data_IF_700413694419
#
_entry.id   IF_700413694419
#
_cell.length_a   1.000
_cell.length_b   1.000
_cell.length_c   1.000
_cell.angle_alpha   90.00
_cell.angle_beta   90.00
_cell.angle_gamma   90.00
#
_symmetry.space_group_name_H-M   'P 1'
#
loop_
_entity.id
_entity.type
_entity.pdbx_description
1 polymer ?
#
# COMPACT_ATOMS: atom_id res chain seq x y z
N UNK A 1 -22.25 5.65 -8.51
CA UNK A 1 -21.62 4.47 -7.59
C UNK A 1 -22.45 4.54 -6.12
N UNK A 2 -23.10 4.47 -5.74
CA UNK A 2 -23.94 4.57 -3.71
C UNK A 2 -23.54 3.43 -3.22
N UNK A 3 -22.92 3.21 -1.75
CA UNK A 3 -22.60 2.24 -0.97
C UNK A 3 -24.06 2.73 -0.22
N UNK A 4 -24.94 1.59 0.41
CA UNK A 4 -26.40 1.95 1.11
C UNK A 4 -26.31 1.03 2.44
N UNK A 5 -26.75 1.46 3.57
CA UNK A 5 -27.07 0.62 4.50
C UNK A 5 -26.09 0.11 5.22
N UNK A 6 -24.56 0.89 5.35
CA UNK A 6 -23.59 0.81 5.80
C UNK A 6 -23.24 1.23 7.47
N UNK A 7 -22.50 0.83 8.04
CA UNK A 7 -22.10 1.37 9.68
C UNK A 7 -20.71 2.06 9.22
N UNK A 8 -20.88 3.96 8.77
CA UNK A 8 -20.41 4.39 8.40
C UNK A 8 -18.94 4.68 9.34
N UNK A 9 -17.99 4.56 9.44
CA UNK A 9 -16.84 4.81 10.11
C UNK A 9 -15.87 6.07 9.91
N UNK A 10 -16.21 6.67 11.18
CA UNK A 10 -15.11 8.47 10.94
C UNK A 10 -14.34 8.62 11.95
N UNK A 11 -13.58 9.68 12.13
CA UNK A 11 -12.75 9.21 13.22
C UNK A 11 -13.16 9.34 14.61
N UNK A 12 -14.22 9.83 15.13
CA UNK A 12 -14.47 10.21 16.20
C UNK A 12 -16.22 9.45 16.34
N UNK A 13 -16.54 8.64 15.78
CA UNK A 13 -18.05 8.25 15.77
C UNK A 13 -18.40 7.28 14.35
N UNK A 14 -19.05 6.17 15.10
CA UNK A 14 -19.55 5.24 13.64
C UNK A 14 -21.19 5.81 13.79
N UNK A 15 -21.52 6.03 12.31
CA UNK A 15 -23.26 6.41 11.50
C UNK A 15 -23.95 5.45 10.74
N UNK A 16 -25.20 5.15 11.42
CA UNK A 16 -25.70 4.19 9.62
C UNK A 16 -26.12 5.59 8.95
N UNK A 17 -25.79 4.78 7.35
CA UNK A 17 -25.97 5.90 6.34
C UNK A 17 -25.22 5.52 5.07
N UNK A 18 -25.38 6.00 3.83
CA UNK A 18 -25.00 5.66 2.54
C UNK A 18 -23.94 7.31 2.41
N UNK A 19 -22.61 6.43 1.45
CA UNK A 19 -21.82 7.08 0.63
C UNK A 19 -21.92 7.10 -0.85
N UNK A 20 -22.29 8.24 -1.74
CA UNK A 20 -22.53 8.45 -2.97
C UNK A 20 -21.42 8.87 -3.29
N UNK A 21 -20.81 7.80 -4.09
CA UNK A 21 -18.77 8.21 -5.26
C UNK A 21 -19.45 8.55 -6.09
N UNK A 22 -18.44 9.61 -6.57
CA UNK A 22 -19.05 9.74 -8.10
C UNK A 22 -17.28 10.21 -8.91
N UNK A 23 -17.12 10.12 -9.85
CA UNK A 23 -15.61 9.94 -10.73
C UNK A 23 -14.54 9.50 -9.60
N UNK A 24 -14.49 8.73 -9.11
CA UNK A 24 -13.56 7.85 -8.04
C UNK A 24 -13.38 8.67 -6.87
N UNK A 25 -14.45 9.63 -6.65
CA UNK A 25 -14.82 10.31 -5.54
C UNK A 25 -15.94 10.43 -4.49
N UNK A 26 -15.74 10.71 -3.41
CA UNK A 26 -16.51 10.40 -2.17
C UNK A 26 -17.01 12.33 -2.60
N UNK A 27 -18.34 11.65 -3.27
CA UNK A 27 -19.31 13.07 -3.50
C UNK A 27 -20.18 13.76 -2.13
N UNK A 28 -20.61 12.95 -1.38
CA UNK A 28 -21.81 13.06 -0.96
C UNK A 28 -21.71 12.03 0.37
N UNK A 29 -22.18 12.16 1.67
CA UNK A 29 -22.25 11.38 2.98
C UNK A 29 -23.88 11.47 2.96
N UNK A 30 -24.40 10.60 3.22
CA UNK A 30 -26.42 10.70 3.23
C UNK A 30 -26.84 11.43 2.51
N UNK A 31 -26.48 11.29 0.71
CA UNK A 31 -27.44 12.23 -0.15
C UNK A 31 -28.93 11.53 0.10
N UNK A 32 -29.37 12.85 -0.48
CA UNK A 32 -30.78 12.72 -0.39
C UNK A 32 -31.74 12.31 -1.67
N UNK A 33 -30.70 12.16 -2.77
CA UNK A 33 -31.49 11.67 -4.06
C UNK A 33 -30.12 10.82 -4.63
N UNK A 34 -30.86 9.95 -4.96
CA UNK A 34 -29.74 8.70 -5.05
C UNK A 34 -30.34 8.00 -6.75
N UNK A 35 -31.00 8.52 -7.32
CA UNK A 35 -31.50 8.02 -8.74
C UNK A 35 -30.50 8.01 -9.46
N UNK A 36 -30.39 6.77 -10.44
CA UNK A 36 -29.34 6.64 -11.50
C UNK A 36 -27.67 5.72 -11.10
N UNK A 37 -27.64 5.96 -9.79
CA UNK A 37 -26.55 5.49 -9.90
C UNK A 37 -26.55 3.51 -8.84
N UNK A 38 -25.22 3.12 -9.95
CA UNK A 38 -25.24 1.73 -9.45
C UNK A 38 -25.00 1.48 -8.01
N UNK A 39 -25.98 0.66 -7.33
CA UNK A 39 -26.31 0.40 -5.80
C UNK A 39 -25.05 -0.69 -5.62
N UNK A 40 -24.67 -0.37 -4.13
CA UNK A 40 -24.28 -1.34 -3.54
C UNK A 40 -24.69 -1.41 -2.03
N UNK A 41 -25.55 -2.45 -1.69
CA UNK A 41 -26.23 -2.71 -0.15
C UNK A 41 -24.99 -3.53 0.52
N UNK A 42 -24.63 -2.29 1.48
CA UNK A 42 -23.76 -2.92 2.71
C UNK A 42 -24.38 -4.26 4.12
N UNK A 43 -25.83 -4.27 3.45
CA UNK A 43 -26.52 -4.91 4.40
C UNK A 43 -26.19 -4.78 6.16
N UNK A 44 -25.89 -3.41 6.31
CA UNK A 44 -25.46 -2.89 7.61
C UNK A 44 -24.08 -3.80 8.45
N UNK A 45 -22.73 -3.72 7.07
CA UNK A 45 -21.53 -4.10 7.34
C UNK A 45 -21.37 -2.61 7.71
N UNK A 46 -20.07 -2.53 7.77
CA UNK A 46 -18.94 -1.39 8.20
C UNK A 46 -18.43 -0.57 7.13
N UNK A 47 -18.24 0.57 6.96
CA UNK A 47 -17.84 1.56 5.79
C UNK A 47 -16.74 2.46 6.32
N UNK A 48 -15.12 1.87 6.17
CA UNK A 48 -14.11 2.43 6.69
C UNK A 48 -13.43 3.25 5.37
N UNK A 49 -12.59 4.24 5.34
CA UNK A 49 -11.34 4.46 4.29
C UNK A 49 -10.90 2.85 4.31
N UNK A 50 -10.06 2.89 2.96
CA UNK A 50 -9.30 1.94 3.05
C UNK A 50 -7.78 1.89 3.43
N UNK A 51 -7.43 0.87 4.38
CA UNK A 51 -6.50 0.89 5.13
C UNK A 51 -5.36 1.46 4.12
N UNK A 52 -3.92 1.92 5.01
CA UNK A 52 -2.49 2.53 4.82
C UNK A 52 -1.92 1.76 5.09
N UNK A 53 -0.99 0.61 4.26
CA UNK A 53 0.20 0.09 5.04
C UNK A 53 1.47 0.66 4.59
N UNK A 54 2.18 0.95 5.51
CA UNK A 54 3.25 1.84 5.73
C UNK A 54 4.47 0.69 5.44
N UNK A 55 4.33 -0.34 5.79
CA UNK A 55 5.54 -1.48 6.21
C UNK A 55 5.14 -2.93 5.49
N UNK A 56 5.18 -3.25 4.22
CA UNK A 56 5.09 -4.61 3.70
C UNK A 56 6.26 -5.00 2.75
N UNK A 57 6.33 -6.06 3.36
CA UNK A 57 7.56 -6.80 2.49
C UNK A 57 6.66 -7.89 1.13
N UNK A 58 6.39 -8.55 1.60
CA UNK A 58 5.61 -9.32 0.24
C UNK A 58 4.53 -9.64 1.00
N UNK A 59 3.07 -10.03 -0.19
CA UNK A 59 1.94 -11.02 -0.42
C UNK A 59 1.71 -12.07 -1.54
N UNK A 60 0.90 -12.63 -1.30
CA UNK A 60 0.77 -13.58 -2.11
C UNK A 60 1.37 -14.58 -2.98
N UNK A 61 2.23 -14.71 -1.91
CA UNK A 61 3.81 -15.55 -2.22
C UNK A 61 4.71 -14.91 -3.28
N UNK A 62 5.09 -13.34 -3.13
CA UNK A 62 5.85 -12.66 -3.52
C UNK A 62 6.80 -11.63 -3.14
N UNK A 63 7.61 -11.07 -2.90
CA UNK A 63 8.15 -9.82 -2.13
C UNK A 63 8.69 -9.19 -3.23
N UNK A 64 8.77 -8.10 -2.30
CA UNK A 64 8.99 -7.05 -2.96
C UNK A 64 11.14 -6.57 -3.04
N UNK A 65 11.89 -7.74 -2.65
CA UNK A 65 12.73 -8.14 -3.17
C UNK A 65 12.89 -8.68 -4.45
N UNK A 66 11.57 -9.45 -5.02
CA UNK A 66 11.92 -10.08 -6.21
C UNK A 66 11.89 -9.16 -7.30
N UNK A 67 12.08 -7.94 -7.13
CA UNK A 67 12.52 -6.89 -7.93
C UNK A 67 11.93 -6.75 -9.72
N UNK A 68 10.56 -7.21 -9.63
CA UNK A 68 9.81 -7.58 -10.74
C UNK A 68 8.63 -6.64 -11.00
N UNK A 69 7.93 -6.13 -11.86
CA UNK A 69 6.65 -5.17 -11.44
C UNK A 69 6.06 -6.30 -11.03
N UNK A 70 5.74 -7.28 -11.44
CA UNK A 70 4.39 -8.59 -11.70
C UNK A 70 4.82 -9.07 -9.69
N UNK A 71 5.70 -9.02 -9.21
CA UNK A 71 5.68 -8.86 -7.76
C UNK A 71 5.12 -8.09 -7.05
N UNK A 72 5.39 -6.83 -7.16
CA UNK A 72 4.52 -5.98 -6.88
C UNK A 72 3.08 -5.93 -7.32
N UNK A 73 2.59 -6.13 -8.11
CA UNK A 73 1.32 -6.42 -8.89
C UNK A 73 0.65 -7.18 -8.08
N UNK A 74 1.19 -8.47 -7.68
CA UNK A 74 0.50 -9.46 -6.92
C UNK A 74 0.42 -9.23 -5.37
N UNK A 75 1.53 -8.20 -5.31
CA UNK A 75 1.26 -7.71 -3.55
C UNK A 75 -0.01 -7.32 -3.52
N UNK A 76 -0.48 -6.36 -4.36
CA UNK A 76 -1.53 -4.93 -4.48
C UNK A 76 -2.34 -5.78 -4.53
N UNK A 77 -3.17 -6.60 -5.61
CA UNK A 77 -4.06 -7.59 -5.79
C UNK A 77 -4.50 -8.66 -4.59
N UNK A 78 -3.21 -8.97 -3.89
CA UNK A 78 -3.81 -9.62 -2.43
C UNK A 78 -4.06 -9.11 -1.19
N UNK A 79 -3.35 -7.66 -1.06
CA UNK A 79 -3.30 -7.06 0.30
C UNK A 79 -4.97 -5.87 0.14
N UNK A 80 -5.11 -5.90 -1.50
CA UNK A 80 -6.91 -4.99 -2.06
C UNK A 80 -7.72 -6.29 -1.24
N UNK A 81 -7.95 -7.32 -1.33
CA UNK A 81 -8.55 -8.12 -0.71
C UNK A 81 -8.79 -7.98 0.84
N UNK A 82 -7.71 -7.55 1.47
CA UNK A 82 -7.49 -7.61 2.60
C UNK A 82 -8.47 -6.59 3.60
N UNK A 83 -8.78 -5.46 2.72
CA UNK A 83 -8.62 -3.86 2.81
C UNK A 83 -7.48 -2.68 2.75
N UNK A 84 -6.45 -3.42 2.62
CA UNK A 84 -5.26 -2.58 1.99
C UNK A 84 -5.92 -1.91 0.62
N UNK A 85 -6.24 -0.26 0.63
CA UNK A 85 -6.07 0.54 -0.60
C UNK A 85 -4.82 0.98 -1.15
N UNK A 86 -3.95 1.24 -0.31
CA UNK A 86 -2.69 1.67 -0.64
C UNK A 86 -1.75 1.44 0.57
N UNK A 87 -0.09 1.33 -0.35
CA UNK A 87 0.53 1.08 0.14
C UNK A 87 2.20 1.13 0.35
N UNK A 88 3.47 1.05 0.98
CA UNK A 88 4.98 1.20 0.86
C UNK A 88 5.37 0.01 0.45
N UNK A 89 5.58 -0.70 -0.33
CA UNK A 89 6.62 -1.62 -0.95
C UNK A 89 7.66 -1.71 0.05
N UNK A 90 8.28 -2.64 0.82
CA UNK A 90 8.98 -2.40 1.78
C UNK A 90 10.15 -3.29 1.44
N UNK A 91 11.59 -2.75 1.48
CA UNK A 91 13.02 -3.82 1.25
C UNK A 91 13.34 -4.08 2.36
N UNK A 92 14.67 -4.98 2.07
CA UNK A 92 14.74 -5.75 3.10
C UNK A 92 16.87 -5.49 2.89
N UNK A 93 17.55 -5.45 3.94
CA UNK A 93 18.88 -5.81 4.02
C UNK A 93 19.71 -6.84 3.18
N UNK A 94 19.59 -6.05 2.05
CA UNK A 94 20.76 -7.27 0.88
C UNK A 94 21.56 -6.56 0.19
N UNK A 95 21.84 -7.22 -0.84
CA UNK A 95 22.96 -6.08 -1.30
C UNK A 95 22.55 -5.17 -2.55
N UNK A 96 23.30 -3.86 -2.43
CA UNK A 96 22.85 -2.66 -2.97
C UNK A 96 22.27 -2.69 -4.07
N UNK A 97 22.58 -3.64 -5.18
CA UNK A 97 21.99 -3.70 -6.63
C UNK A 97 20.55 -4.50 -6.41
N UNK A 98 20.57 -5.50 -5.55
CA UNK A 98 18.97 -5.38 -5.65
C UNK A 98 18.07 -4.83 -4.83
N UNK A 99 18.93 -3.89 -3.70
CA UNK A 99 17.70 -2.73 -3.04
C UNK A 99 17.52 -1.62 -4.78
N UNK A 100 18.73 -1.23 -5.17
CA UNK A 100 18.26 -0.55 -6.57
C UNK A 100 17.27 -0.76 -6.97
N UNK A 101 17.30 -2.05 -7.30
CA UNK A 101 16.33 -2.95 -8.83
C UNK A 101 15.15 -2.57 -8.07
N UNK A 102 14.85 -3.13 -6.76
CA UNK A 102 13.67 -3.27 -6.42
C UNK A 102 12.96 -1.71 -5.92
N UNK A 103 14.02 -0.53 -5.64
CA UNK A 103 13.46 0.87 -5.76
C UNK A 103 13.03 1.26 -7.40
N UNK A 104 13.78 1.40 -8.42
CA UNK A 104 13.20 1.34 -9.86
C UNK A 104 12.24 0.79 -10.29
N UNK A 105 11.73 -0.80 -10.09
CA UNK A 105 10.67 -1.08 -10.00
C UNK A 105 9.22 -0.27 -8.68
N UNK A 106 9.68 0.04 -7.97
CA UNK A 106 8.52 0.22 -6.83
C UNK A 106 8.43 1.83 -7.50
N UNK A 107 9.09 2.59 -8.30
CA UNK A 107 9.08 4.31 -9.28
C UNK A 107 8.30 3.49 -10.08
N UNK A 108 8.59 2.47 -11.01
CA UNK A 108 7.50 2.00 -11.92
C UNK A 108 6.08 1.95 -12.02
N UNK A 109 5.70 0.90 -10.69
CA UNK A 109 4.58 0.37 -10.16
C UNK A 109 4.05 1.68 -10.01
N UNK A 110 4.76 2.69 -9.00
CA UNK A 110 3.99 3.94 -8.66
C UNK A 110 3.23 5.09 -10.11
N UNK A 111 4.49 5.27 -10.51
CA UNK A 111 4.04 5.77 -12.16
C UNK A 111 3.27 5.28 -13.05
N UNK A 112 3.10 4.21 -13.15
CA UNK A 112 2.08 3.32 -14.03
C UNK A 112 0.92 2.34 -13.84
N UNK A 113 1.05 2.73 -12.35
CA UNK A 113 0.25 2.10 -11.55
C UNK A 113 0.08 0.32 -10.93
N UNK A 114 -0.57 0.33 -10.34
CA UNK A 114 -0.99 -1.29 -10.44
C UNK A 114 -2.99 -1.73 -10.27
N UNK A 115 -2.46 -3.18 -10.69
CA UNK A 115 -4.19 -3.65 -10.80
C UNK A 115 -5.12 -3.54 -9.51
N UNK A 116 -4.23 -2.96 -8.39
CA UNK A 116 -4.71 -3.43 -6.89
C UNK A 116 -4.79 -2.11 -6.04
N UNK A 117 -4.10 -2.38 -4.91
CA UNK A 117 -3.73 -1.18 -3.87
C UNK A 117 -2.81 -0.14 -4.60
N UNK A 118 -2.66 1.13 -3.96
CA UNK A 118 -2.03 2.41 -4.87
C UNK A 118 -1.06 2.09 -4.04
N UNK A 119 0.29 1.93 -4.90
CA UNK A 119 1.70 2.08 -4.06
C UNK A 119 2.50 3.96 -4.38
N UNK A 120 2.13 4.44 -2.89
CA UNK A 120 2.95 5.23 -2.45
C UNK A 120 3.86 6.13 -2.54
N UNK A 121 5.00 4.84 -2.88
CA UNK A 121 5.97 4.89 -2.87
C UNK A 121 6.74 3.76 -1.91
N UNK A 122 7.99 3.80 -2.11
CA UNK A 122 9.07 2.60 -0.73
C UNK A 122 9.14 2.83 0.47
N UNK A 123 9.24 2.12 1.09
CA UNK A 123 9.65 2.13 2.58
C UNK A 123 11.24 1.32 2.48
N UNK A 124 12.09 1.85 2.65
CA UNK A 124 13.80 1.25 2.77
C UNK A 124 14.20 1.14 4.24
N UNK A 125 13.99 0.12 4.49
CA UNK A 125 13.89 -0.49 5.44
C UNK A 125 15.29 -1.08 5.30
N UNK A 126 16.42 -0.52 6.50
CA UNK A 126 18.02 -1.56 6.17
C UNK A 126 18.58 -0.51 4.94
N UNK A 127 19.63 -0.65 4.21
CA UNK A 127 20.76 -1.41 5.13
C UNK A 127 21.33 -1.02 6.40
N UNK A 128 20.74 0.14 6.40
CA UNK A 128 21.50 1.03 7.46
C UNK A 128 21.01 0.85 8.92
N UNK A 129 21.24 -0.67 9.61
CA UNK A 129 20.78 -0.97 10.80
C UNK A 129 21.49 -1.46 11.70
N UNK A 130 21.39 -0.77 12.99
CA UNK A 130 22.59 -1.79 13.92
C UNK A 130 22.56 -3.19 14.06
N UNK A 131 23.57 -3.78 13.99
CA UNK A 131 24.03 -5.15 14.47
C UNK A 131 23.91 -5.36 15.69
N UNK A 132 23.50 -4.38 16.55
CA UNK A 132 22.69 -5.29 17.73
C UNK A 132 21.27 -5.07 17.70
N UNK A 133 21.12 -5.18 16.79
CA UNK A 133 19.07 -4.86 17.06
C UNK A 133 18.87 -5.13 15.60
N UNK A 134 19.64 -6.37 14.66
CA UNK A 134 19.09 -7.09 13.43
C UNK A 134 17.68 -7.64 13.56
N UNK A 135 17.53 -8.65 14.00
CA UNK A 135 16.27 -9.62 13.65
C UNK A 135 16.75 -10.22 12.42
N UNK A 136 15.96 -10.20 11.18
CA UNK A 136 15.71 -11.00 10.38
C UNK A 136 16.46 -10.34 9.03
N UNK A 137 17.05 -9.61 9.71
CA UNK A 137 18.05 -8.60 8.12
C UNK A 137 19.61 -9.14 8.30
N UNK A 138 19.80 -9.46 7.11
CA UNK A 138 21.23 -10.08 6.61
C UNK A 138 22.45 -9.13 7.43
N UNK A 139 23.26 -9.87 8.38
CA UNK A 139 24.19 -9.07 8.87
C UNK A 139 25.57 -8.51 7.64
N UNK A 140 25.49 -9.37 6.70
CA UNK A 140 26.68 -9.30 5.79
C UNK A 140 26.22 -8.40 4.97
N UNK A 141 25.29 -7.63 4.59
CA UNK A 141 24.90 -6.71 4.02
C UNK A 141 24.87 -5.16 4.85
N UNK A 142 24.62 -5.02 5.85
CA UNK A 142 24.91 -4.11 6.43
C UNK A 142 26.16 -3.29 6.37
N UNK A 143 25.88 -1.29 5.62
CA UNK A 143 26.49 -0.96 5.67
C UNK A 143 26.42 0.44 6.22
N UNK A 144 27.15 1.38 6.37
CA UNK A 144 27.15 2.59 7.02
C UNK A 144 26.21 3.87 6.67
N UNK A 145 25.51 4.66 7.21
CA UNK A 145 24.67 5.50 7.09
C UNK A 145 25.17 6.58 6.25
N UNK A 146 26.00 6.48 5.04
CA UNK A 146 26.33 7.92 4.33
C UNK A 146 25.70 7.62 3.38
N UNK A 147 25.72 9.49 2.70
CA UNK A 147 25.04 9.79 1.62
C UNK A 147 25.72 8.98 0.68
N UNK A 148 27.03 8.58 0.37
CA UNK A 148 27.53 7.96 -0.67
C UNK A 148 26.64 6.46 -1.00
N UNK A 149 26.54 6.07 0.07
CA UNK A 149 25.42 4.28 0.51
C UNK A 149 24.43 4.89 0.21
N UNK A 150 23.43 5.68 0.49
CA UNK A 150 22.22 6.15 0.15
C UNK A 150 21.66 6.47 -1.67
N UNK A 151 22.87 7.15 -2.15
CA UNK A 151 22.59 6.87 -3.58
C UNK A 151 22.91 6.23 -4.06
N UNK A 152 24.11 5.33 -3.72
CA UNK A 152 24.08 4.43 -4.68
C UNK A 152 22.71 3.12 -4.73
N UNK A 153 21.92 3.20 -3.54
CA UNK A 153 20.45 2.55 -3.54
C UNK A 153 19.01 3.19 -3.95
N UNK A 154 19.00 4.50 -4.33
CA UNK A 154 18.14 5.40 -4.48
C UNK A 154 18.15 5.94 -5.82
N UNK A 155 19.39 5.96 -6.53
CA UNK A 155 19.85 6.94 -7.67
C UNK A 155 19.76 8.38 -7.57
#
# INVERSE_FOLDING_TARGET
MIIKNCNIIYLDKIEKGSVLIENGKIKEINPKNTNDNEIIDAEGLYLSPGFIDVHIHGAGGHDTMDGTFEAINEISKTIVKHGTTSFTPTTMTVAIDDIRKSMEIIKEAKENGTDGAIVLGAHLEGPFISPKAIGAQNPNFLIPPTIENFNAMVG
#
